data_IF_219203710741
#
_entry.id   IF_219203710741
#
_cell.length_a   1.000
_cell.length_b   1.000
_cell.length_c   1.000
_cell.angle_alpha   90.00
_cell.angle_beta   90.00
_cell.angle_gamma   90.00
#
_symmetry.space_group_name_H-M   'P 1'
#
loop_
_entity.id
_entity.type
_entity.pdbx_description
1 polymer ?
#
# COMPACT_ATOMS: atom_id res chain seq x y z
N UNK A 1 -4.22 7.30 -0.34
CA UNK A 1 -5.22 7.91 0.38
C UNK A 1 -5.99 8.05 -0.65
N UNK A 2 -7.49 7.77 -0.77
CA UNK A 2 -8.37 8.11 -2.10
C UNK A 2 -8.55 10.00 -2.19
N UNK A 3 -9.37 10.60 -2.52
CA UNK A 3 -9.44 11.82 -3.08
C UNK A 3 -10.53 12.34 -1.83
N UNK A 4 -11.35 11.36 -1.60
CA UNK A 4 -11.97 11.81 -0.22
C UNK A 4 -11.58 11.06 1.03
N UNK A 5 -10.32 10.57 1.42
CA UNK A 5 -9.64 10.65 2.29
C UNK A 5 -9.26 9.46 3.16
N UNK A 6 -9.66 8.46 2.24
CA UNK A 6 -9.70 6.54 2.93
C UNK A 6 -8.47 6.29 2.65
N UNK A 7 -7.76 5.58 3.67
CA UNK A 7 -6.38 4.30 3.07
C UNK A 7 -7.19 3.11 2.71
N UNK A 8 -6.39 2.78 1.73
CA UNK A 8 -6.94 1.46 0.78
C UNK A 8 -5.84 0.15 1.82
N UNK A 9 -6.78 -0.52 1.86
CA UNK A 9 -6.18 -2.02 2.50
C UNK A 9 -6.50 -3.45 1.53
N UNK A 10 -6.52 -4.38 1.47
CA UNK A 10 -6.38 -5.14 0.95
C UNK A 10 -6.70 -6.94 1.74
N UNK A 11 -7.95 -7.42 1.41
CA UNK A 11 -7.61 -8.82 2.07
C UNK A 11 -7.03 -9.40 1.07
N UNK A 12 -5.92 -10.37 1.66
CA UNK A 12 -5.03 -11.52 1.41
C UNK A 12 -6.08 -12.48 1.08
N UNK A 13 -5.53 -12.92 -0.14
CA UNK A 13 -5.95 -14.79 -0.61
C UNK A 13 -5.91 -15.25 0.63
N UNK A 14 -6.65 -16.55 0.65
CA UNK A 14 -6.32 -17.50 1.82
C UNK A 14 -5.04 -18.65 1.19
N UNK A 15 -4.80 -18.29 -0.39
CA UNK A 15 -4.18 -19.64 -1.01
C UNK A 15 -2.89 -18.78 -0.90
N UNK A 16 -2.56 -17.19 -0.87
CA UNK A 16 -1.23 -16.75 -0.46
C UNK A 16 -0.07 -17.75 0.93
N UNK A 17 1.48 -17.74 0.33
CA UNK A 17 2.00 -18.42 1.74
C UNK A 17 2.57 -16.93 2.64
N UNK A 18 2.42 -15.86 2.69
CA UNK A 18 2.44 -15.21 3.96
C UNK A 18 0.81 -14.74 4.40
N UNK A 19 0.58 -14.66 5.72
CA UNK A 19 -0.36 -13.91 6.26
C UNK A 19 -1.82 -14.00 5.61
N UNK A 20 -2.05 -15.37 5.21
CA UNK A 20 -3.62 -15.90 4.44
C UNK A 20 -4.75 -15.13 5.18
N UNK A 21 -5.58 -14.43 4.84
CA UNK A 21 -6.81 -14.00 5.17
C UNK A 21 -6.91 -12.37 5.96
N UNK A 22 -5.53 -12.27 6.07
CA UNK A 22 -5.02 -11.25 6.84
C UNK A 22 -4.99 -9.54 5.89
N UNK A 23 -5.72 -8.73 6.50
CA UNK A 23 -5.17 -6.81 6.00
C UNK A 23 -4.11 -7.09 5.63
N UNK A 24 -3.52 -5.93 4.44
CA UNK A 24 -2.45 -5.68 3.93
C UNK A 24 -2.75 -4.11 3.20
N UNK A 25 -1.92 -3.62 3.16
CA UNK A 25 -1.48 -2.34 2.04
C UNK A 25 -1.24 -2.74 0.77
N UNK A 26 -1.30 -2.32 -0.35
CA UNK A 26 -0.82 -2.39 -1.72
C UNK A 26 0.82 -2.60 -1.13
N UNK A 27 1.10 -3.61 -2.15
CA UNK A 27 2.73 -3.48 -2.43
C UNK A 27 3.24 -5.25 -2.03
N UNK A 28 4.25 -4.98 -3.32
CA UNK A 28 5.29 -6.13 -3.48
C UNK A 28 6.72 -6.27 -3.24
N UNK A 29 7.44 -7.12 -4.03
CA UNK A 29 8.91 -6.80 -3.44
C UNK A 29 9.83 -6.79 -5.23
N UNK A 30 10.16 -5.64 -5.47
CA UNK A 30 11.03 -5.32 -6.75
C UNK A 30 11.84 -5.84 -6.63
N UNK A 31 11.96 -6.33 -8.19
CA UNK A 31 13.26 -7.32 -8.32
C UNK A 31 13.85 -6.81 -9.09
N UNK A 32 15.51 -7.17 -8.48
CA UNK A 32 16.81 -5.48 -9.30
C UNK A 32 16.95 -6.54 -10.78
N UNK A 33 16.36 -7.45 -11.21
CA UNK A 33 16.48 -7.66 -12.79
C UNK A 33 16.43 -6.44 -13.77
N UNK A 34 15.08 -5.33 -13.33
CA UNK A 34 14.20 -4.82 -13.34
C UNK A 34 15.27 -3.29 -13.92
N UNK A 35 16.19 -3.56 -13.61
CA UNK A 35 17.57 -2.49 -13.18
C UNK A 35 18.69 -3.08 -14.04
N UNK A 36 18.97 -4.34 -13.72
CA UNK A 36 20.16 -5.11 -13.83
C UNK A 36 21.43 -5.11 -15.78
N UNK A 37 21.01 -4.20 -16.82
CA UNK A 37 21.15 -4.15 -17.77
C UNK A 37 20.84 -5.45 -18.53
N UNK A 38 20.32 -6.39 -18.21
CA UNK A 38 20.28 -7.77 -18.75
C UNK A 38 21.48 -9.02 -17.89
N UNK A 39 22.05 -8.48 -16.75
CA UNK A 39 22.39 -9.07 -16.04
C UNK A 39 22.15 -10.43 -15.31
N UNK A 40 22.24 -11.83 -15.69
CA UNK A 40 21.17 -12.63 -15.04
C UNK A 40 21.60 -12.71 -13.78
N UNK A 41 19.96 -12.59 -12.90
CA UNK A 41 19.85 -12.68 -11.52
C UNK A 41 20.81 -13.68 -10.59
N UNK A 42 21.31 -14.53 -11.01
CA UNK A 42 22.25 -15.21 -10.53
C UNK A 42 23.38 -14.72 -10.44
N UNK A 43 24.20 -13.97 -11.04
CA UNK A 43 25.43 -13.49 -11.17
C UNK A 43 25.03 -11.75 -10.90
N UNK A 44 23.84 -11.30 -10.40
CA UNK A 44 24.13 -10.05 -10.04
C UNK A 44 24.24 -9.66 -8.43
N UNK A 45 24.80 -8.83 -8.78
CA UNK A 45 25.52 -8.46 -7.14
C UNK A 45 25.08 -6.86 -6.83
N UNK A 46 25.16 -6.34 -5.48
CA UNK A 46 24.78 -5.30 -5.27
C UNK A 46 25.51 -4.12 -5.52
N UNK A 47 26.66 -4.37 -5.90
CA UNK A 47 27.77 -3.44 -6.10
C UNK A 47 27.46 -3.36 -8.18
N UNK A 48 26.72 -3.76 -8.78
CA UNK A 48 26.43 -3.66 -9.97
C UNK A 48 25.77 -3.09 -10.54
N UNK A 49 24.53 -2.66 -9.56
CA UNK A 49 23.45 -1.57 -9.32
C UNK A 49 23.69 -0.38 -9.38
N UNK A 50 23.32 0.59 -10.22
CA UNK A 50 23.66 1.97 -10.30
C UNK A 50 22.49 2.24 -9.38
N UNK A 51 23.24 2.64 -8.31
CA UNK A 51 22.37 3.63 -6.89
C UNK A 51 21.18 4.20 -7.56
N UNK A 52 21.31 5.47 -8.03
CA UNK A 52 20.27 6.39 -8.48
C UNK A 52 19.06 5.53 -9.25
N UNK A 53 19.39 4.57 -10.38
CA UNK A 53 18.79 3.43 -10.24
C UNK A 53 17.60 2.36 -9.70
N UNK A 54 18.83 2.25 -8.23
CA UNK A 54 18.03 1.43 -7.32
C UNK A 54 17.07 2.06 -6.72
N UNK A 55 17.03 3.43 -6.42
CA UNK A 55 16.53 4.30 -5.54
C UNK A 55 15.40 4.93 -6.89
N UNK A 56 15.43 4.80 -8.20
CA UNK A 56 14.31 5.15 -9.02
C UNK A 56 13.39 4.14 -9.00
N UNK A 57 13.75 2.86 -9.09
CA UNK A 57 13.17 1.43 -9.12
C UNK A 57 12.22 1.30 -7.52
N UNK A 58 12.78 1.19 -6.91
CA UNK A 58 12.08 1.48 -5.56
C UNK A 58 11.04 2.36 -5.57
N UNK A 59 11.24 3.43 -5.59
CA UNK A 59 9.85 4.21 -5.90
C UNK A 59 8.98 4.19 -7.32
N UNK A 60 9.25 3.60 -8.33
CA UNK A 60 8.57 3.20 -9.28
C UNK A 60 7.62 1.77 -9.12
N UNK A 61 8.49 0.91 -8.56
CA UNK A 61 7.90 -0.27 -8.07
C UNK A 61 6.22 0.16 -7.06
N UNK A 62 6.53 0.93 -6.42
CA UNK A 62 5.28 1.07 -5.65
C UNK A 62 4.45 1.45 -6.03
N UNK A 63 4.11 2.54 -7.38
CA UNK A 63 3.34 2.90 -8.20
C UNK A 63 2.69 1.71 -9.02
N UNK A 64 4.13 0.75 -9.52
CA UNK A 64 3.69 -0.44 -10.33
C UNK A 64 2.83 -1.32 -9.66
N UNK A 65 2.89 -1.79 -8.31
CA UNK A 65 2.39 -2.20 -7.39
C UNK A 65 0.82 -2.11 -7.24
N UNK A 66 0.82 -0.89 -6.98
CA UNK A 66 -0.75 -0.37 -6.91
C UNK A 66 -1.32 -0.42 -8.03
N UNK A 67 -0.34 0.13 -9.50
CA UNK A 67 -1.42 -0.20 -10.45
C UNK A 67 -1.95 -2.21 -10.98
N UNK A 68 -1.31 -3.26 -10.44
CA UNK A 68 -1.10 -4.28 -10.88
C UNK A 68 -1.74 -4.88 -9.69
N UNK A 69 -1.82 -4.72 -8.51
CA UNK A 69 -3.28 -5.03 -7.83
C UNK A 69 -4.32 -4.36 -7.74
N UNK A 70 -4.38 -3.13 -7.84
CA UNK A 70 -5.45 -1.96 -7.28
C UNK A 70 -6.14 -1.39 -8.57
N UNK A 71 -5.27 -2.16 -9.84
CA UNK A 71 -5.92 -1.52 -11.02
C UNK A 71 -6.13 -0.08 -11.21
N UNK A 72 -5.73 1.24 -10.44
CA UNK A 72 -5.58 2.18 -10.51
C UNK A 72 -4.27 3.34 -11.80
N UNK A 73 -4.67 3.88 -12.47
CA UNK A 73 -4.10 3.94 -13.21
C UNK A 73 -3.04 5.04 -13.08
N UNK A 74 -1.91 5.09 -12.96
CA UNK A 74 -0.42 5.95 -12.89
C UNK A 74 -1.31 7.23 -12.73
N UNK A 75 -1.57 7.95 -13.55
CA UNK A 75 -1.83 9.33 -13.61
C UNK A 75 -2.88 9.38 -12.72
N UNK A 76 -3.76 8.75 -11.84
CA UNK A 76 -4.22 9.35 -10.71
C UNK A 76 -3.75 9.18 -9.54
N UNK A 77 -2.00 8.86 -9.78
CA UNK A 77 -1.39 8.89 -8.57
C UNK A 77 -0.33 9.65 -8.42
N UNK A 78 -0.30 10.16 -7.34
CA UNK A 78 0.88 10.91 -6.97
C UNK A 78 2.06 10.55 -6.78
N UNK A 79 3.36 11.52 -7.13
CA UNK A 79 4.81 10.62 -6.26
C UNK A 79 4.75 9.63 -5.10
N UNK A 80 5.49 8.63 -4.95
CA UNK A 80 5.30 8.39 -3.42
C UNK A 80 6.30 8.85 -2.79
N UNK A 81 5.85 9.00 -1.27
CA UNK A 81 6.83 9.40 -0.45
C UNK A 81 7.08 8.48 0.65
N UNK A 82 8.75 8.24 0.63
CA UNK A 82 8.46 7.80 1.91
C UNK A 82 8.18 8.11 3.19
N UNK A 83 7.81 7.21 4.14
CA UNK A 83 7.33 7.24 5.49
C UNK A 83 8.37 6.78 6.43
N UNK A 84 8.91 5.57 5.99
CA UNK A 84 10.41 4.95 6.67
C UNK A 84 10.36 3.45 6.72
N UNK A 85 11.21 2.82 7.78
CA UNK A 85 11.29 1.50 7.42
C UNK A 85 10.72 1.06 8.26
N UNK A 86 9.97 -0.25 8.18
CA UNK A 86 9.09 -1.39 8.24
C UNK A 86 9.83 -2.54 9.14
N UNK A 87 10.17 -2.94 10.50
CA UNK A 87 10.93 -4.41 10.87
C UNK A 87 9.68 -5.46 10.68
N UNK A 88 9.84 -6.79 9.59
CA UNK A 88 8.79 -8.21 10.19
C UNK A 88 9.40 -8.85 11.19
N UNK A 89 9.38 -8.72 12.38
CA UNK A 89 9.67 -9.84 13.34
C UNK A 89 9.60 -10.95 13.62
N UNK A 90 8.34 -11.20 12.51
CA UNK A 90 8.08 -12.81 11.93
C UNK A 90 8.10 -13.50 11.17
N UNK A 91 8.98 -12.54 10.55
CA UNK A 91 9.34 -13.05 8.92
C UNK A 91 11.79 -12.63 9.58
N UNK A 92 11.72 -13.11 10.45
CA UNK A 92 12.84 -12.91 10.49
C UNK A 92 13.75 -11.57 10.60
N UNK A 93 12.91 -10.75 10.78
CA UNK A 93 13.64 -9.41 10.71
C UNK A 93 13.63 -8.77 9.18
N UNK A 94 12.80 -9.10 8.59
CA UNK A 94 12.61 -9.05 6.94
C UNK A 94 12.52 -7.14 7.19
N UNK A 95 12.84 -6.21 6.31
CA UNK A 95 12.61 -4.89 6.36
C UNK A 95 11.58 -4.50 5.08
N UNK A 96 10.53 -3.39 5.22
CA UNK A 96 10.01 -2.99 4.06
C UNK A 96 9.87 -1.88 4.51
N UNK A 97 9.99 -1.21 3.08
CA UNK A 97 9.84 0.54 2.96
C UNK A 97 8.54 0.68 3.30
N UNK A 98 7.74 1.52 3.98
CA UNK A 98 6.80 2.03 3.61
C UNK A 98 6.40 2.89 2.96
N UNK A 99 5.60 3.62 2.33
CA UNK A 99 5.43 4.87 1.18
C UNK A 99 3.61 5.39 1.18
N UNK A 100 3.38 6.51 1.65
CA UNK A 100 2.37 7.32 0.97
C UNK A 100 2.08 7.54 -0.52
N UNK A 101 1.19 7.66 -0.69
CA UNK A 101 0.51 7.95 -2.51
C UNK A 101 -0.96 8.31 -2.21
N UNK A 102 -1.22 9.97 -3.08
CA UNK A 102 -2.20 9.98 -2.57
C UNK A 102 -2.87 9.66 -4.16
N UNK A 103 -4.29 9.24 -3.90
CA UNK A 103 -4.98 9.39 -5.84
C UNK A 103 -6.28 10.10 -5.48
N UNK A 104 -6.27 10.37 -7.22
CA UNK A 104 -7.17 11.47 -7.28
C UNK A 104 -8.92 10.88 -7.55
N UNK A 105 -8.95 9.60 -7.44
CA UNK A 105 -10.23 8.96 -7.48
C UNK A 105 -10.89 8.71 -6.01
N UNK A 106 -12.04 8.73 -6.10
CA UNK A 106 -12.85 8.32 -4.94
C UNK A 106 -12.62 6.99 -4.30
N UNK A 107 -13.08 6.64 -3.02
CA UNK A 107 -13.05 4.95 -2.88
C UNK A 107 -14.01 4.59 -3.56
N UNK A 108 -15.17 4.92 -4.00
CA UNK A 108 -16.07 4.10 -5.04
C UNK A 108 -15.63 4.14 -6.16
N UNK A 109 -15.22 5.03 -6.93
CA UNK A 109 -14.36 4.96 -8.00
C UNK A 109 -12.80 4.07 -7.94
N UNK A 110 -12.09 3.92 -7.09
CA UNK A 110 -11.10 3.43 -6.94
C UNK A 110 -11.54 1.43 -6.72
N UNK A 111 -12.63 1.24 -6.10
CA UNK A 111 -13.46 0.02 -6.04
C UNK A 111 -13.67 -0.18 -7.09
N UNK A 112 -14.30 0.26 -7.85
CA UNK A 112 -15.07 0.26 -9.15
C UNK A 112 -14.09 -0.83 -10.04
N UNK A 113 -12.41 0.64 -10.13
CA UNK A 113 -11.16 -0.66 -10.65
C UNK A 113 -11.10 -1.64 -10.47
N UNK A 114 -10.94 -1.79 -9.08
CA UNK A 114 -10.47 -2.92 -8.29
C UNK A 114 -11.03 -4.25 -8.79
N UNK A 115 -12.63 -3.86 -8.98
CA UNK A 115 -13.42 -5.10 -9.23
C UNK A 115 -13.36 -5.24 -10.77
N UNK A 116 -12.61 -4.33 -11.99
CA UNK A 116 -12.38 -4.84 -13.14
C UNK A 116 -11.51 -6.05 -13.21
N UNK A 117 -10.35 -5.82 -12.46
CA UNK A 117 -8.99 -6.38 -12.10
C UNK A 117 -8.32 -6.20 -12.71
N UNK A 118 -7.33 -6.11 -11.75
CA UNK A 118 -5.56 -5.78 -12.86
C UNK A 118 -4.80 -7.04 -12.72
N UNK A 119 -3.27 -7.00 -13.04
CA UNK A 119 -2.77 -8.17 -13.18
C UNK A 119 -2.68 -9.23 -12.57
N UNK A 120 -2.87 -8.73 -11.14
CA UNK A 120 -2.02 -9.54 -9.47
C UNK A 120 -3.65 -9.68 -8.83
N UNK A 121 -4.94 -9.48 -9.59
CA UNK A 121 -6.75 -9.43 -9.09
C UNK A 121 -6.50 -11.07 -8.33
N UNK A 122 -5.57 -11.80 -8.43
CA UNK A 122 -5.86 -12.95 -7.62
C UNK A 122 -5.22 -13.01 -6.23
N UNK A 123 -4.38 -12.00 -5.97
CA UNK A 123 -3.70 -11.89 -4.69
C UNK A 123 -4.21 -11.55 -3.02
N UNK A 124 -5.49 -10.81 -3.62
CA UNK A 124 -6.43 -10.35 -3.01
C UNK A 124 -7.97 -11.12 -3.38
N UNK A 125 -8.85 -10.80 -1.80
CA UNK A 125 -10.78 -11.38 -2.02
C UNK A 125 -11.37 -10.47 -2.01
N UNK A 126 -10.65 -9.02 -1.41
CA UNK A 126 -11.51 -7.54 -1.36
C UNK A 126 -10.67 -6.77 -0.97
N UNK A 127 -11.18 -5.43 -1.63
CA UNK A 127 -10.90 -4.22 -0.97
C UNK A 127 -11.41 -3.55 0.17
N UNK A 128 -10.72 -3.11 0.88
CA UNK A 128 -11.43 -2.26 1.97
C UNK A 128 -10.64 -0.90 2.74
N UNK A 129 -11.73 0.17 2.67
CA UNK A 129 -11.50 1.22 2.73
C UNK A 129 -11.72 1.90 4.49
N UNK A 130 -10.60 2.58 5.02
CA UNK A 130 -11.07 2.94 6.36
C UNK A 130 -10.50 4.63 6.20
N UNK A 131 -10.81 5.61 7.46
CA UNK A 131 -10.98 6.77 7.33
C UNK A 131 -9.51 6.97 8.14
N UNK A 132 -8.69 8.09 7.41
CA UNK A 132 -7.32 8.34 7.42
C UNK A 132 -7.42 9.30 8.89
N UNK A 133 -7.14 9.01 10.25
CA UNK A 133 -6.66 9.62 10.95
C UNK A 133 -5.15 10.15 11.29
N UNK A 134 -4.99 11.37 10.87
CA UNK A 134 -3.66 12.13 11.01
C UNK A 134 -4.68 13.11 12.58
N UNK A 135 -2.92 12.62 13.21
CA UNK A 135 -2.83 13.28 14.82
C UNK A 135 -3.46 14.76 14.73
N UNK A 136 -4.75 15.13 15.73
CA UNK A 136 -5.30 16.11 15.44
C UNK A 136 -5.75 16.85 14.61
N UNK A 137 -5.50 16.76 13.43
CA UNK A 137 -6.57 17.39 12.55
C UNK A 137 -6.87 16.38 11.17
N UNK A 138 -8.07 16.02 12.07
CA UNK A 138 -9.47 15.99 10.42
C UNK A 138 -8.58 16.62 9.03
N UNK A 139 -8.32 15.77 7.89
CA UNK A 139 -8.34 16.32 6.69
C UNK A 139 -10.17 17.08 6.46
N UNK A 140 -9.88 18.29 5.90
CA UNK A 140 -11.02 18.77 5.86
C UNK A 140 -11.93 18.07 4.77
N UNK A 141 -13.14 17.18 5.35
CA UNK A 141 -13.92 16.79 4.83
C UNK A 141 -14.84 17.08 3.59
N UNK A 142 -14.26 17.07 2.86
CA UNK A 142 -15.37 17.79 1.66
C UNK A 142 -16.37 16.76 1.22
N UNK A 143 -16.79 15.51 2.00
CA UNK A 143 -17.91 14.67 1.85
C UNK A 143 -17.58 14.00 0.78
N UNK A 144 -17.88 12.83 0.85
CA UNK A 144 -18.87 12.38 0.08
C UNK A 144 -19.73 10.64 1.46
N UNK A 145 -20.55 10.73 1.21
CA UNK A 145 -21.56 9.60 1.71
C UNK A 145 -20.71 8.55 2.17
N UNK A 146 -20.63 7.85 3.57
CA UNK A 146 -20.14 6.33 3.59
C UNK A 146 -21.04 5.79 2.86
N UNK A 147 -20.49 4.83 2.19
CA UNK A 147 -21.02 3.65 0.88
C UNK A 147 -21.83 3.09 1.44
N UNK A 148 -23.12 2.88 0.56
CA UNK A 148 -24.45 1.87 1.21
C UNK A 148 -23.58 1.12 2.10
N UNK A 149 -23.92 1.12 3.47
CA UNK A 149 -24.15 -0.14 4.54
C UNK A 149 -23.18 -0.09 5.48
N UNK A 150 -21.90 0.78 4.86
CA UNK A 150 -20.44 0.65 5.83
C UNK A 150 -21.04 2.07 7.14
N UNK A 151 -20.59 1.19 7.98
CA UNK A 151 -20.46 2.44 9.49
C UNK A 151 -18.45 2.61 9.25
N UNK A 152 -17.95 3.81 9.57
CA UNK A 152 -16.92 4.20 9.37
C UNK A 152 -15.99 3.41 9.99
N UNK A 153 -14.77 2.95 9.94
CA UNK A 153 -14.07 2.44 11.09
C UNK A 153 -12.90 3.15 10.98
N UNK A 154 -12.47 3.38 12.07
CA UNK A 154 -10.62 4.07 12.34
C UNK A 154 -10.08 2.86 12.25
N UNK A 155 -8.48 3.34 11.48
CA UNK A 155 -7.53 2.14 11.46
C UNK A 155 -7.02 1.72 13.07
N UNK A 156 -6.80 2.55 13.54
CA UNK A 156 -6.05 2.48 15.00
C UNK A 156 -6.81 2.65 16.13
N UNK A 157 -8.39 2.85 15.91
CA UNK A 157 -9.68 3.12 16.87
C UNK A 157 -9.73 1.48 17.30
N UNK A 158 -10.94 1.37 18.26
CA UNK A 158 -11.79 0.97 18.98
C UNK A 158 -12.27 0.17 17.62
N UNK A 159 -12.66 -1.16 17.50
CA UNK A 159 -12.94 -2.10 16.25
C UNK A 159 -12.23 -1.63 15.08
N UNK A 160 -11.48 -1.26 14.73
CA UNK A 160 -10.65 -1.21 13.69
C UNK A 160 -9.78 -2.39 13.18
N UNK A 161 -9.84 -2.41 11.99
CA UNK A 161 -9.20 -3.22 11.52
C UNK A 161 -7.92 -3.95 12.10
N UNK A 162 -7.24 -3.30 13.28
CA UNK A 162 -5.84 -3.41 13.87
C UNK A 162 -5.92 -5.23 14.17
N UNK A 163 -6.52 -5.67 14.40
CA UNK A 163 -6.06 -7.16 14.81
C UNK A 163 -5.79 -7.61 13.74
N UNK A 164 -6.51 -7.60 12.85
CA UNK A 164 -6.47 -7.99 11.26
C UNK A 164 -5.83 -8.05 10.59
N UNK A 165 -5.32 -7.02 10.55
CA UNK A 165 -3.62 -6.55 9.87
C UNK A 165 -2.31 -7.41 9.60
N UNK A 166 -1.62 -7.71 9.25
CA UNK A 166 -0.26 -7.99 9.00
C UNK A 166 0.72 -7.40 9.33
N UNK A 167 1.75 -8.00 9.80
CA UNK A 167 2.93 -6.94 10.46
C UNK A 167 3.56 -5.86 9.53
N UNK A 168 3.27 -5.79 8.56
CA UNK A 168 3.97 -5.02 7.48
C UNK A 168 3.03 -4.11 7.51
N UNK A 169 1.61 -4.03 7.33
CA UNK A 169 0.69 -3.15 7.44
C UNK A 169 0.18 -2.83 8.28
N UNK A 170 0.81 -2.78 9.84
CA UNK A 170 0.81 -2.31 10.63
C UNK A 170 1.72 -1.31 11.04
N UNK A 171 3.00 -1.75 10.70
CA UNK A 171 3.81 -0.74 10.71
C UNK A 171 3.88 0.36 9.59
N UNK A 172 3.14 0.01 8.71
CA UNK A 172 2.89 1.17 7.70
C UNK A 172 1.79 2.14 8.03
N UNK A 173 0.84 1.14 8.53
CA UNK A 173 -0.20 2.53 9.63
C UNK A 173 -0.05 2.61 10.81
N UNK A 174 1.27 2.92 11.90
CA UNK A 174 2.20 3.13 12.44
C UNK A 174 2.69 4.74 12.04
N UNK A 175 3.59 3.87 10.69
CA UNK A 175 4.21 5.07 10.53
C UNK A 175 3.56 6.54 9.76
N UNK A 176 2.58 6.10 9.03
CA UNK A 176 1.11 7.25 8.63
C UNK A 176 0.69 7.76 9.93
N UNK A 177 0.92 7.57 10.70
CA UNK A 177 -0.35 7.91 12.28
C UNK A 177 0.83 8.81 12.94
N UNK A 178 2.12 8.63 12.82
CA UNK A 178 3.19 9.37 13.47
C UNK A 178 3.69 10.28 12.37
N UNK A 179 3.74 10.10 11.12
CA UNK A 179 4.81 11.65 10.24
C UNK A 179 3.63 11.63 9.04
N UNK A 180 2.37 11.09 8.93
CA UNK A 180 1.32 11.54 8.28
C UNK A 180 0.54 13.15 8.36
N UNK A 181 0.46 13.61 9.40
CA UNK A 181 0.81 14.93 9.15
C UNK A 181 1.53 15.72 8.71
N UNK A 182 2.89 14.91 8.07
CA UNK A 182 3.98 16.06 7.34
C UNK A 182 3.57 15.69 5.84
N UNK A 183 2.28 15.24 5.36
CA UNK A 183 2.20 14.94 4.18
C UNK A 183 0.95 15.91 3.34
#
# INVERSE_FOLDING_TARGET
ATADGRLVLLRRSHHVAEAPGKLDVPGGHPEPQAIAGGVPTASLRCEDLPPDLVVEEIFASVIKEIRDEVNLPPETLSPPRLLGLVRNETTAGRATAAFFVRCSLTAEETRERYEIGGAEAHESTAIVFVKAEVGGQRLPDPRPTPLPGEKPRELLGPGGPWAELCPSAKGAATLYHEVGALL
#
